data_IF_281099750432
#
_entry.id   IF_281099750432
#
_cell.length_a   1.000
_cell.length_b   1.000
_cell.length_c   1.000
_cell.angle_alpha   90.00
_cell.angle_beta   90.00
_cell.angle_gamma   90.00
#
_symmetry.space_group_name_H-M   'P 1'
#
loop_
_entity.id
_entity.type
_entity.pdbx_description
1 polymer ?
#
# COMPACT_ATOMS: atom_id res chain seq x y z
N UNK A 1 3.06 -23.06 -2.30
CA UNK A 1 3.01 -22.65 -3.35
C UNK A 1 3.40 -21.17 -3.81
N UNK A 2 4.34 -20.96 -4.59
CA UNK A 2 5.40 -19.82 -4.48
C UNK A 2 4.96 -18.50 -5.60
N UNK A 3 3.80 -19.30 -6.56
CA UNK A 3 3.29 -18.17 -7.90
C UNK A 3 2.37 -17.75 -7.41
N UNK A 4 2.00 -16.61 -8.35
CA UNK A 4 0.73 -15.62 -8.28
C UNK A 4 -0.39 -16.26 -8.57
N UNK A 5 -1.37 -16.43 -7.62
CA UNK A 5 -2.55 -16.70 -7.70
C UNK A 5 -3.40 -16.74 -9.10
N UNK A 6 -4.11 -17.74 -9.59
CA UNK A 6 -4.91 -17.68 -11.01
C UNK A 6 -6.01 -18.51 -11.09
N UNK A 7 -6.89 -18.11 -11.63
CA UNK A 7 -8.64 -18.91 -11.84
C UNK A 7 -8.58 -19.08 -10.61
N UNK A 8 -9.56 -20.54 -10.33
CA UNK A 8 -9.79 -20.84 -8.69
C UNK A 8 -9.25 -20.54 -7.76
N UNK A 9 -7.68 -20.47 -8.01
CA UNK A 9 -6.42 -20.42 -6.78
C UNK A 9 -6.65 -19.49 -5.77
N UNK A 10 -7.22 -18.21 -6.64
CA UNK A 10 -7.13 -16.98 -6.16
C UNK A 10 -8.14 -16.97 -4.76
N UNK A 11 -9.17 -17.71 -5.32
CA UNK A 11 -10.44 -18.20 -3.90
C UNK A 11 -10.22 -18.66 -2.81
N UNK A 12 -8.93 -19.53 -2.47
CA UNK A 12 -8.14 -20.26 -1.36
C UNK A 12 -7.60 -19.97 -0.90
N UNK A 13 -7.98 -19.24 0.41
CA UNK A 13 -6.93 -18.37 1.46
C UNK A 13 -6.38 -19.75 2.59
N UNK A 14 -5.52 -20.00 2.46
CA UNK A 14 -4.96 -20.59 3.77
C UNK A 14 -4.83 -19.98 5.30
N UNK A 15 -5.79 -20.45 5.67
CA UNK A 15 -5.71 -19.93 7.39
C UNK A 15 -5.11 -21.10 8.56
N UNK A 16 -4.10 -20.53 9.55
CA UNK A 16 -3.69 -21.23 10.72
C UNK A 16 -4.33 -21.14 11.46
N UNK A 17 -5.22 -21.59 12.21
CA UNK A 17 -5.28 -21.62 13.58
C UNK A 17 -4.60 -21.38 15.29
N UNK A 18 -4.37 -20.16 15.74
CA UNK A 18 -3.28 -20.28 17.03
C UNK A 18 -2.17 -20.63 16.70
N UNK A 19 -1.34 -19.54 15.46
CA UNK A 19 -0.06 -19.40 15.81
C UNK A 19 0.79 -18.65 16.12
N UNK A 20 2.09 -19.29 16.41
CA UNK A 20 3.45 -18.37 16.62
C UNK A 20 3.93 -17.92 15.50
N UNK A 21 4.19 -16.94 15.06
CA UNK A 21 5.45 -16.45 14.25
C UNK A 21 6.66 -15.94 15.01
N UNK A 22 7.88 -16.78 14.24
CA UNK A 22 9.33 -16.22 14.46
C UNK A 22 10.32 -15.36 13.58
N UNK A 23 11.04 -14.19 14.20
CA UNK A 23 11.01 -13.26 13.31
C UNK A 23 12.28 -12.95 13.90
N UNK A 24 13.44 -13.02 13.07
CA UNK A 24 15.17 -13.24 13.13
C UNK A 24 15.36 -12.03 12.21
N UNK A 25 15.98 -11.08 12.17
CA UNK A 25 16.90 -10.22 11.32
C UNK A 25 15.74 -9.72 10.20
N UNK A 26 14.64 -9.32 10.90
CA UNK A 26 13.21 -8.87 9.65
C UNK A 26 12.77 -9.54 8.98
N UNK A 27 12.90 -10.92 8.48
CA UNK A 27 12.24 -12.14 8.40
C UNK A 27 11.50 -13.35 9.56
N UNK A 28 10.74 -13.50 8.54
CA UNK A 28 9.58 -14.74 9.23
C UNK A 28 10.69 -16.22 8.74
N UNK A 29 11.33 -16.60 9.84
CA UNK A 29 11.91 -17.57 9.60
C UNK A 29 10.95 -19.23 10.64
N UNK A 30 9.93 -18.84 10.84
CA UNK A 30 9.31 -20.11 11.14
C UNK A 30 7.70 -19.51 11.51
N UNK A 31 6.65 -20.48 11.51
CA UNK A 31 5.35 -20.08 11.36
C UNK A 31 4.77 -21.48 12.11
N UNK A 32 4.23 -21.45 13.72
CA UNK A 32 4.23 -22.78 14.00
C UNK A 32 2.12 -23.09 14.43
N UNK A 33 1.94 -24.61 14.25
CA UNK A 33 0.69 -24.60 14.29
C UNK A 33 0.42 -24.64 16.07
N UNK A 34 -0.36 -23.76 16.54
CA UNK A 34 -0.58 -24.12 18.49
C UNK A 34 0.77 -22.91 19.15
N UNK A 35 0.20 -22.82 20.15
CA UNK A 35 0.84 -21.75 20.74
C UNK A 35 1.36 -22.79 22.14
N UNK A 36 3.14 -22.32 22.29
CA UNK A 36 3.99 -22.77 22.50
C UNK A 36 5.46 -23.52 21.80
N UNK A 37 5.07 -23.55 20.94
CA UNK A 37 6.73 -24.46 19.97
C UNK A 37 7.33 -23.40 20.48
N UNK A 38 6.89 -22.15 20.36
CA UNK A 38 8.58 -21.24 20.24
C UNK A 38 9.57 -21.21 21.69
N UNK A 39 8.65 -21.43 23.09
CA UNK A 39 9.57 -21.41 23.90
C UNK A 39 10.56 -22.22 24.11
N UNK A 40 10.66 -23.12 23.15
CA UNK A 40 11.89 -23.74 23.00
C UNK A 40 13.04 -23.37 22.42
N UNK A 41 13.49 -21.92 22.05
CA UNK A 41 14.35 -21.13 21.01
C UNK A 41 15.04 -20.25 22.66
N UNK A 42 14.61 -20.26 23.64
CA UNK A 42 15.74 -19.91 24.79
C UNK A 42 15.07 -18.56 25.27
N UNK A 43 15.72 -17.92 26.42
CA UNK A 43 15.43 -16.76 27.28
C UNK A 43 15.51 -15.31 27.06
N UNK A 44 15.53 -14.67 25.13
CA UNK A 44 16.22 -13.71 24.65
C UNK A 44 15.02 -13.02 23.66
N UNK A 45 13.90 -13.85 23.89
CA UNK A 45 12.80 -13.60 22.66
C UNK A 45 11.82 -12.18 23.54
N UNK A 46 11.80 -11.42 22.17
CA UNK A 46 10.51 -10.42 22.82
C UNK A 46 9.29 -10.75 22.09
N UNK A 47 8.28 -11.26 23.01
CA UNK A 47 7.43 -11.96 22.71
C UNK A 47 6.08 -10.98 22.29
N UNK A 48 5.61 -10.80 21.44
CA UNK A 48 3.99 -10.02 21.17
C UNK A 48 2.96 -11.00 21.41
N UNK A 49 2.02 -10.11 22.30
CA UNK A 49 0.75 -11.21 22.30
C UNK A 49 -0.16 -10.77 21.44
N UNK A 50 -0.82 -11.06 20.07
CA UNK A 50 -1.99 -10.90 19.53
C UNK A 50 -3.10 -10.73 19.90
N UNK A 51 -3.55 -11.18 20.89
CA UNK A 51 -4.59 -10.83 21.70
C UNK A 51 -5.43 -12.34 20.78
N UNK A 52 -5.50 -12.90 20.79
CA UNK A 52 -6.53 -13.64 18.97
C UNK A 52 -6.98 -12.98 17.89
N UNK A 53 -6.06 -11.75 17.71
CA UNK A 53 -6.71 -11.18 16.92
C UNK A 53 -5.49 -12.33 15.39
N UNK A 54 -6.12 -11.33 13.94
CA UNK A 54 -5.88 -11.97 12.80
C UNK A 54 -4.49 -11.39 12.65
N UNK A 55 -3.46 -11.93 12.59
CA UNK A 55 -1.98 -11.53 11.47
C UNK A 55 -2.43 -11.89 10.31
N UNK A 56 -2.26 -11.01 9.36
CA UNK A 56 -1.95 -11.16 7.88
C UNK A 56 -0.89 -10.45 7.06
N UNK A 57 -0.46 -10.94 6.16
CA UNK A 57 0.47 -10.28 5.22
C UNK A 57 0.57 -8.55 5.18
N UNK A 58 1.39 -7.49 5.33
CA UNK A 58 0.94 -6.50 5.20
C UNK A 58 0.62 -5.91 3.69
N UNK A 59 -0.40 -5.11 3.48
CA UNK A 59 -1.03 -4.83 2.17
C UNK A 59 -0.04 -4.09 1.07
N UNK A 60 -0.28 -5.04 0.17
CA UNK A 60 0.61 -4.49 -1.42
C UNK A 60 0.25 -3.64 -2.04
N UNK A 61 0.19 -2.51 -2.46
CA UNK A 61 -0.13 -1.44 -3.16
C UNK A 61 0.60 -1.44 -4.47
N UNK A 62 -0.05 -2.33 -5.80
CA UNK A 62 0.49 -2.70 -7.03
C UNK A 62 0.45 -1.47 -7.83
N UNK A 63 -0.20 -0.64 -7.89
CA UNK A 63 -1.01 0.56 -8.65
C UNK A 63 -0.65 1.76 -8.32
N UNK A 64 -0.32 2.56 -8.25
CA UNK A 64 -0.57 3.82 -7.29
C UNK A 64 0.80 4.99 -8.32
N UNK A 65 -0.11 5.97 -8.61
CA UNK A 65 0.67 7.40 -9.16
C UNK A 65 0.66 8.38 -7.75
N UNK A 66 1.61 7.80 -6.78
CA UNK A 66 2.03 8.68 -5.28
C UNK A 66 2.56 10.00 -6.01
N UNK A 67 3.25 9.80 -6.77
CA UNK A 67 4.20 11.28 -7.16
C UNK A 67 3.51 12.45 -8.27
N UNK A 68 3.00 13.35 -7.66
CA UNK A 68 2.55 14.22 -8.30
C UNK A 68 2.84 15.70 -7.32
N UNK A 69 2.33 16.78 -8.20
CA UNK A 69 2.75 18.14 -7.56
C UNK A 69 1.26 18.88 -8.50
N UNK A 70 0.80 19.66 -7.44
CA UNK A 70 -0.57 20.33 -7.94
C UNK A 70 -1.75 19.47 -7.43
N UNK A 71 -2.82 19.76 -8.02
CA UNK A 71 -4.54 18.98 -7.75
C UNK A 71 -4.71 19.59 -9.03
N UNK A 72 -6.34 18.92 -9.12
CA UNK A 72 -7.15 19.05 -10.07
C UNK A 72 -8.18 19.60 -9.73
N UNK A 73 -8.59 20.31 -8.90
CA UNK A 73 -9.73 20.57 -8.38
C UNK A 73 -10.43 21.85 -8.80
N UNK A 74 -10.64 22.62 -9.61
CA UNK A 74 -10.63 23.13 -10.54
C UNK A 74 -11.38 22.21 -12.06
N UNK A 75 -10.95 21.54 -12.45
CA UNK A 75 -11.30 20.70 -13.50
C UNK A 75 -12.28 19.91 -12.83
N UNK A 76 -12.57 19.14 -11.21
CA UNK A 76 -13.59 18.72 -10.82
C UNK A 76 -14.62 19.39 -9.88
N UNK A 77 -14.53 20.47 -10.45
CA UNK A 77 -15.66 21.84 -10.29
C UNK A 77 -16.03 21.93 -11.43
N UNK A 78 -15.45 21.85 -12.49
CA UNK A 78 -15.87 21.82 -13.99
C UNK A 78 -16.85 21.06 -14.42
N UNK A 79 -15.97 20.23 -14.25
CA UNK A 79 -17.12 18.19 -14.23
C UNK A 79 -18.24 18.40 -14.02
N UNK A 80 -18.19 19.02 -12.48
CA UNK A 80 -19.40 18.90 -11.73
C UNK A 80 -20.06 19.99 -12.50
N UNK A 81 -20.10 21.00 -12.97
CA UNK A 81 -21.36 21.94 -13.84
C UNK A 81 -21.25 21.42 -15.37
N UNK A 82 -21.04 20.53 -15.55
CA UNK A 82 -21.31 19.76 -17.13
C UNK A 82 -20.06 20.03 -17.97
N UNK A 83 -19.28 20.80 -17.62
CA UNK A 83 -18.49 21.19 -19.01
C UNK A 83 -18.02 19.94 -19.52
N UNK A 84 -17.79 19.50 -20.83
CA UNK A 84 -17.32 18.51 -21.42
C UNK A 84 -15.75 18.24 -20.87
N UNK A 85 -15.51 16.87 -21.04
CA UNK A 85 -13.64 16.84 -21.02
C UNK A 85 -13.01 17.21 -21.80
N UNK A 86 -13.40 17.32 -22.95
CA UNK A 86 -12.57 17.92 -24.38
C UNK A 86 -12.09 19.08 -24.21
N UNK A 87 -13.42 19.71 -23.55
CA UNK A 87 -13.05 21.75 -23.39
C UNK A 87 -12.05 22.25 -22.02
N UNK A 88 -12.34 20.98 -21.20
CA UNK A 88 -11.66 20.95 -19.91
C UNK A 88 -10.16 20.71 -20.51
N UNK A 89 -9.48 20.40 -21.35
CA UNK A 89 -8.54 19.51 -22.08
C UNK A 89 -7.65 20.42 -22.96
N UNK A 90 -8.79 21.05 -23.77
CA UNK A 90 -8.21 22.18 -24.36
C UNK A 90 -7.93 23.59 -23.51
N UNK A 91 -8.69 23.43 -22.80
CA UNK A 91 -8.46 24.82 -21.98
C UNK A 91 -7.12 24.59 -20.84
N UNK A 92 -6.47 23.28 -21.36
CA UNK A 92 -5.08 22.87 -20.21
C UNK A 92 -5.08 22.12 -19.66
N UNK A 93 -6.31 22.20 -19.05
CA UNK A 93 -7.00 20.82 -17.80
C UNK A 93 -6.01 19.80 -18.32
N UNK A 94 -6.80 18.49 -17.65
CA UNK A 94 -6.06 17.24 -18.30
C UNK A 94 -4.95 16.37 -17.69
N UNK A 95 -4.48 15.54 -18.22
CA UNK A 95 -2.85 15.16 -17.34
C UNK A 95 -2.04 15.90 -17.93
N UNK A 96 -2.08 17.11 -18.63
CA UNK A 96 -0.86 17.77 -19.04
C UNK A 96 -1.12 18.62 -17.82
N UNK A 97 -2.09 18.98 -17.34
CA UNK A 97 -1.98 20.51 -16.29
C UNK A 97 -0.83 19.49 -15.24
N UNK A 98 -1.22 18.09 -14.64
CA UNK A 98 -0.67 17.51 -13.77
C UNK A 98 1.04 17.63 -14.33
N UNK A 99 1.39 16.96 -15.65
CA UNK A 99 2.43 16.52 -16.44
C UNK A 99 3.35 18.50 -15.99
N UNK A 100 2.82 19.65 -16.49
CA UNK A 100 3.39 20.59 -16.63
C UNK A 100 3.66 20.98 -14.76
N UNK A 101 2.65 20.74 -13.83
CA UNK A 101 3.17 20.89 -12.30
C UNK A 101 4.44 20.35 -11.98
N UNK A 102 4.20 18.74 -12.66
CA UNK A 102 5.48 17.50 -12.26
C UNK A 102 6.98 17.99 -12.63
N UNK A 103 6.89 18.58 -14.28
CA UNK A 103 8.12 19.11 -14.70
C UNK A 103 8.18 20.55 -13.97
N UNK A 104 7.41 21.48 -13.59
CA UNK A 104 8.00 22.65 -12.76
C UNK A 104 8.53 22.76 -11.28
N UNK A 105 8.05 21.26 -10.90
CA UNK A 105 8.37 21.18 -9.48
C UNK A 105 9.99 20.68 -8.99
N UNK A 106 10.51 21.45 -7.92
CA UNK A 106 12.06 20.70 -8.06
C UNK A 106 12.03 19.39 -7.08
N UNK A 107 13.14 18.71 -6.88
CA UNK A 107 13.34 17.39 -6.26
C UNK A 107 12.70 17.18 -4.93
N UNK A 108 13.16 18.10 -3.94
CA UNK A 108 12.33 18.57 -2.50
C UNK A 108 11.10 18.86 -2.43
N UNK A 109 10.62 19.23 -3.68
CA UNK A 109 8.98 19.68 -3.53
C UNK A 109 7.79 18.20 -3.97
N UNK A 110 8.76 17.76 -4.85
CA UNK A 110 8.40 15.93 -5.29
C UNK A 110 8.36 15.36 -4.24
N UNK A 111 9.90 15.20 -3.18
CA UNK A 111 9.96 14.61 -2.43
C UNK A 111 8.61 14.50 -1.18
N UNK A 112 8.80 15.63 -0.99
CA UNK A 112 7.97 16.73 -0.10
C UNK A 112 6.21 15.95 -0.32
N UNK A 113 5.63 15.95 -1.28
CA UNK A 113 4.39 15.75 -1.75
C UNK A 113 4.26 14.22 -1.58
N UNK A 114 5.40 13.59 -2.17
CA UNK A 114 5.37 12.03 -1.95
C UNK A 114 5.12 11.51 -0.49
N UNK A 115 5.44 12.18 0.65
CA UNK A 115 5.94 11.73 1.35
C UNK A 115 4.86 11.99 2.36
N UNK A 116 4.00 13.34 1.94
CA UNK A 116 2.91 13.62 2.82
C UNK A 116 2.16 12.85 2.55
N UNK A 117 1.87 12.08 1.24
CA UNK A 117 0.98 11.33 0.69
C UNK A 117 1.02 9.49 0.93
N UNK A 118 2.33 9.16 1.58
CA UNK A 118 2.37 7.85 1.39
C UNK A 118 2.44 7.60 3.25
N UNK A 119 2.18 8.71 4.06
CA UNK A 119 2.14 8.83 5.51
C UNK A 119 0.55 9.17 6.49
N UNK A 120 -0.08 9.56 5.47
CA UNK A 120 -1.67 9.63 5.39
C UNK A 120 -2.61 8.36 5.20
#
# INVERSE_FOLDING_TARGET
>A
GGGPGRGTSWSTLRTIPRADILIEGGVIVSITEGPSAMRAHGASLVMLDAGGRVLMPGFVDAHTHALWVGDRLDEWDQKRRGVPYLDILKAGGGIMSTVRAVRRAGPAELEHALRARLRA
#
